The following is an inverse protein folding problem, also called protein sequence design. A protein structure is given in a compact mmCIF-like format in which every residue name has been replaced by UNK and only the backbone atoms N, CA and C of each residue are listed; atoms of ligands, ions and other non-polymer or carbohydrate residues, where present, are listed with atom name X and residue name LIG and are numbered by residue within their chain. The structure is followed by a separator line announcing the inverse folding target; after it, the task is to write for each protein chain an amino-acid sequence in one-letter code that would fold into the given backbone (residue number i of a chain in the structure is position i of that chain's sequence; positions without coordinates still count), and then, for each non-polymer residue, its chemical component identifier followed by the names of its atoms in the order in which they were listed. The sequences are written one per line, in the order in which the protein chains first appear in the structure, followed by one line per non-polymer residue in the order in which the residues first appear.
data_IF_357598756659
#
_entry.id   IF_357598756659
#
_cell.length_a   1.000
_cell.length_b   1.000
_cell.length_c   1.000
_cell.angle_alpha   90.00
_cell.angle_beta   90.00
_cell.angle_gamma   90.00
#
_symmetry.space_group_name_H-M   'P 1'
#
loop_
_entity.id
_entity.type
_entity.pdbx_description
1 polymer ?
#
# COMPACT_ATOMS: atom_id res chain seq x y z
N UNK A 1 -4.07 13.24 -5.61
CA UNK A 1 -4.28 12.14 -4.65
C UNK A 1 -3.22 11.79 -3.69
N UNK A 2 -2.69 11.21 -2.74
CA UNK A 2 -1.59 10.90 -2.00
C UNK A 2 -1.67 9.60 -1.95
N UNK A 3 -0.93 9.07 -1.86
CA UNK A 3 -0.32 7.78 -0.98
C UNK A 3 0.18 7.35 0.45
N UNK A 4 -0.93 6.90 1.49
CA UNK A 4 -0.57 6.69 3.10
C UNK A 4 -0.18 5.51 2.89
N UNK A 5 1.43 5.48 2.59
CA UNK A 5 1.92 4.29 3.19
C UNK A 5 2.35 4.51 4.89
N UNK A 6 3.13 3.18 5.49
CA UNK A 6 3.63 3.10 6.27
C UNK A 6 4.20 3.95 6.61
N UNK A 7 5.55 5.01 5.96
CA UNK A 7 5.83 5.58 6.45
C UNK A 7 5.83 6.85 6.08
N UNK A 8 4.77 7.35 5.20
CA UNK A 8 4.21 8.53 5.56
C UNK A 8 3.22 8.63 6.60
N UNK A 9 2.51 7.33 7.38
CA UNK A 9 1.78 7.13 8.98
C UNK A 9 2.83 7.92 9.81
N UNK A 10 3.95 7.43 9.73
CA UNK A 10 4.90 7.53 10.74
C UNK A 10 5.13 9.05 10.94
N UNK A 11 5.64 9.97 9.89
CA UNK A 11 6.28 10.72 9.22
C UNK A 11 4.96 11.78 10.15
N UNK A 12 3.47 11.56 10.07
CA UNK A 12 2.33 11.92 10.51
C UNK A 12 2.30 12.32 12.29
N UNK A 13 2.79 10.71 12.39
CA UNK A 13 2.91 10.52 14.48
C UNK A 13 3.81 11.75 14.63
N UNK A 14 5.36 11.53 13.96
CA UNK A 14 6.33 12.43 14.23
C UNK A 14 6.32 13.25 14.11
N UNK A 15 5.35 14.39 13.22
CA UNK A 15 5.09 15.63 13.46
C UNK A 15 4.26 15.87 14.80
N UNK A 16 3.42 15.35 15.08
CA UNK A 16 2.52 15.44 15.73
C UNK A 16 2.93 15.62 17.61
N UNK A 17 4.09 14.47 17.54
CA UNK A 17 4.52 14.62 18.80
C UNK A 17 5.74 15.55 18.91
N UNK A 18 6.20 16.54 17.50
CA UNK A 18 6.98 17.43 17.44
C UNK A 18 6.51 18.40 17.79
N UNK A 19 4.78 18.85 17.36
CA UNK A 19 4.35 19.83 17.65
C UNK A 19 3.57 19.80 19.16
N UNK A 20 3.24 18.53 20.00
CA UNK A 20 3.13 18.34 20.96
C UNK A 20 3.38 17.14 21.40
N UNK A 21 4.90 17.47 22.61
CA UNK A 21 5.83 16.40 22.81
C UNK A 21 4.91 15.30 24.24
N UNK A 22 3.64 15.88 24.57
CA UNK A 22 2.72 14.59 25.06
C UNK A 22 1.89 13.60 24.84
N UNK A 23 2.22 13.82 23.01
CA UNK A 23 1.58 12.96 22.52
C UNK A 23 2.45 11.71 22.22
N UNK A 24 3.90 11.72 22.83
CA UNK A 24 5.07 10.78 22.74
C UNK A 24 4.75 9.56 23.57
N UNK A 25 4.20 8.44 23.00
CA UNK A 25 3.82 7.06 23.68
C UNK A 25 2.13 6.68 23.72
N UNK A 26 1.71 7.80 23.00
CA UNK A 26 -0.09 7.58 22.44
C UNK A 26 0.01 6.91 20.89
N UNK A 27 -1.18 6.28 21.48
CA UNK A 27 -1.53 5.40 19.99
C UNK A 27 -1.99 6.62 19.16
N UNK A 28 -2.22 6.06 17.27
CA UNK A 28 -2.45 7.33 16.68
C UNK A 28 -4.03 7.40 17.09
N UNK A 29 -4.92 7.08 17.52
CA UNK A 29 -6.23 7.33 17.63
C UNK A 29 -5.91 8.40 18.86
N UNK A 30 -5.90 8.18 19.87
CA UNK A 30 -5.28 8.95 21.20
C UNK A 30 -5.01 10.19 20.00
N UNK A 31 -3.93 9.89 19.48
CA UNK A 31 -2.94 11.21 18.99
C UNK A 31 -4.86 12.19 17.99
N UNK A 32 -5.56 11.81 17.76
CA UNK A 32 -6.50 12.40 16.73
C UNK A 32 -6.10 12.29 15.28
N UNK A 33 -5.01 10.97 15.10
CA UNK A 33 -4.58 10.61 14.10
C UNK A 33 -5.64 9.24 13.35
N UNK A 34 -5.96 9.25 12.04
CA UNK A 34 -6.49 7.69 11.53
C UNK A 34 -5.63 6.67 11.70
N UNK A 35 -6.08 5.66 12.43
CA UNK A 35 -6.02 4.09 12.32
C UNK A 35 -4.47 3.78 10.86
N UNK A 36 -4.11 2.98 10.85
CA UNK A 36 -3.26 2.50 9.99
C UNK A 36 -3.79 1.51 9.84
N UNK A 37 -4.35 0.78 8.71
CA UNK A 37 -4.94 -0.40 8.57
C UNK A 37 -4.35 -0.88 6.94
N UNK A 38 -3.25 -0.24 6.32
CA UNK A 38 -2.96 -1.18 5.10
C UNK A 38 -2.38 0.51 4.49
N UNK A 39 -1.72 0.28 3.33
CA UNK A 39 -1.02 1.26 1.99
C UNK A 39 -2.91 1.37 1.42
N UNK A 40 -3.00 2.91 1.51
CA UNK A 40 -4.39 2.99 1.09
C UNK A 40 -3.62 4.46 0.05
N UNK A 41 -4.65 5.13 -1.24
CA UNK A 41 -4.64 6.04 -1.85
C UNK A 41 -5.72 7.12 -1.20
N UNK A 42 -5.51 7.91 -0.74
CA UNK A 42 -6.41 8.80 -0.24
C UNK A 42 -6.61 10.09 -1.72
N UNK A 43 -7.64 10.93 -1.89
CA UNK A 43 -7.79 11.33 -2.95
C UNK A 43 -9.50 12.67 -2.67
N UNK A 44 -9.11 13.99 -2.50
CA UNK A 44 -10.69 14.60 -1.93
C UNK A 44 -10.76 14.89 -3.63
N UNK A 45 -12.22 14.57 -3.86
CA UNK A 45 -13.05 15.06 -5.17
C UNK A 45 -14.16 15.45 -4.83
N UNK A 46 -14.66 16.77 -5.25
CA UNK A 46 -16.25 17.71 -4.85
C UNK A 46 -15.72 18.01 -3.13
N UNK A 47 -15.30 17.76 -2.30
CA UNK A 47 -14.77 18.33 -1.21
C UNK A 47 -15.02 16.73 -0.41
N UNK A 48 -15.35 15.50 -0.70
CA UNK A 48 -15.39 14.20 -0.11
C UNK A 48 -14.12 13.79 -0.28
N UNK A 49 -13.66 13.05 0.87
CA UNK A 49 -12.17 12.24 1.22
C UNK A 49 -12.68 10.81 0.90
N UNK A 50 -12.13 10.47 -0.25
CA UNK A 50 -12.38 9.08 -0.86
C UNK A 50 -11.09 8.10 -0.70
N UNK A 51 -11.11 7.07 0.18
CA UNK A 51 -9.77 6.36 0.60
C UNK A 51 -10.12 5.07 -0.20
N UNK A 52 -8.91 4.95 -1.26
CA UNK A 52 -9.06 3.89 -2.06
C UNK A 52 -7.84 2.85 -1.80
N UNK A 53 -8.39 1.45 -0.75
CA UNK A 53 -7.95 0.28 -0.55
C UNK A 53 -7.53 -0.68 -1.59
N UNK A 54 -6.58 -1.80 -1.19
CA UNK A 54 -6.80 -3.12 -1.72
C UNK A 54 -7.64 -3.60 -1.95
N UNK A 55 -8.82 -3.75 -1.11
CA UNK A 55 -9.94 -4.48 -1.14
C UNK A 55 -10.62 -3.89 -2.52
N UNK A 56 -11.08 -2.53 -2.53
CA UNK A 56 -11.32 -1.72 -3.69
C UNK A 56 -11.13 -2.34 -5.11
N UNK A 57 -9.54 -2.09 -5.07
CA UNK A 57 -9.02 -2.68 -6.67
C UNK A 57 -9.61 -4.06 -6.97
N UNK A 58 -9.13 -5.22 -6.06
CA UNK A 58 -9.42 -6.88 -6.14
C UNK A 58 -11.32 -6.44 -6.94
N UNK A 59 -12.20 -5.43 -5.87
CA UNK A 59 -13.55 -6.07 -6.02
C UNK A 59 -14.03 -5.55 -7.23
N UNK A 60 -13.04 -3.99 -8.21
CA UNK A 60 -12.87 -4.02 -9.39
C UNK A 60 -12.55 -4.93 -10.59
N UNK A 61 -11.55 -5.64 -10.22
CA UNK A 61 -11.36 -6.23 -10.89
C UNK A 61 -11.68 -8.32 -10.96
N UNK A 62 -12.94 -7.63 -10.17
CA UNK A 62 -13.27 -9.15 -9.98
C UNK A 62 -12.90 -10.59 -9.45
N UNK A 63 -12.04 -10.21 -8.40
CA UNK A 63 -10.82 -11.05 -7.98
C UNK A 63 -10.70 -10.96 -6.48
N UNK A 64 -10.73 -11.88 -6.04
CA UNK A 64 -10.44 -11.78 -4.22
C UNK A 64 -9.70 -10.94 -3.80
N UNK A 65 -9.54 -10.59 -2.67
CA UNK A 65 -8.67 -9.92 -2.38
C UNK A 65 -7.90 -10.72 -1.22
N UNK A 66 -6.58 -11.52 -1.19
CA UNK A 66 -5.93 -12.59 -0.95
C UNK A 66 -4.63 -12.02 -1.51
N UNK A 67 -3.44 -12.71 -1.04
CA UNK A 67 -2.04 -12.81 -1.72
C UNK A 67 -1.49 -11.70 -0.72
N UNK A 68 -0.05 -11.98 -1.17
CA UNK A 68 1.32 -11.03 -0.19
C UNK A 68 1.95 -10.48 -1.60
N UNK A 69 2.39 -9.41 -0.98
CA UNK A 69 3.07 -8.37 -2.09
C UNK A 69 4.51 -9.51 -2.24
N UNK A 70 4.62 -9.11 -3.62
CA UNK A 70 5.76 -9.73 -3.61
C UNK A 70 7.27 -9.15 -3.99
N UNK A 71 7.08 -7.19 -3.24
CA UNK A 71 7.81 -6.56 -2.86
C UNK A 71 8.90 -7.01 -1.67
N UNK A 72 7.61 -7.69 -0.71
CA UNK A 72 8.38 -8.50 0.25
C UNK A 72 9.07 -10.19 0.47
N UNK A 73 8.93 -10.20 -0.60
CA UNK A 73 10.20 -11.34 -1.04
C UNK A 73 11.57 -11.17 -1.26
N UNK A 74 11.77 -9.34 -2.19
CA UNK A 74 12.62 -8.68 -2.48
C UNK A 74 13.94 -9.92 -2.55
N UNK A 75 14.82 -10.25 -1.39
CA UNK A 75 15.41 -10.45 -1.30
C UNK A 75 15.73 -12.21 -1.60
N UNK A 76 14.97 -12.71 -1.42
CA UNK A 76 14.46 -14.22 -1.81
C UNK A 76 14.23 -14.71 -3.02
N UNK A 77 15.22 -15.11 -3.87
CA UNK A 77 15.57 -15.75 -5.08
C UNK A 77 14.67 -16.62 -5.70
N UNK A 78 14.03 -17.45 -4.45
CA UNK A 78 13.63 -18.74 -5.07
C UNK A 78 12.18 -18.41 -5.30
N UNK A 79 10.86 -17.56 -4.78
CA UNK A 79 9.92 -17.18 -4.91
C UNK A 79 10.24 -16.46 -6.10
N UNK A 80 11.00 -15.47 -6.69
CA UNK A 80 11.12 -14.87 -7.30
C UNK A 80 11.15 -15.68 -8.98
N UNK A 81 11.52 -16.89 -9.02
CA UNK A 81 11.92 -17.57 -9.76
C UNK A 81 10.37 -18.14 -10.17
N UNK A 82 10.11 -18.83 -9.30
CA UNK A 82 8.87 -19.76 -9.17
C UNK A 82 7.62 -18.74 -10.03
N UNK A 83 7.80 -17.47 -9.76
CA UNK A 83 6.77 -16.51 -9.37
C UNK A 83 6.70 -16.45 -10.88
N UNK A 84 7.97 -15.54 -11.41
CA UNK A 84 8.12 -15.65 -12.79
C UNK A 84 8.01 -16.40 -13.91
N UNK A 85 8.43 -17.86 -13.84
CA UNK A 85 8.12 -19.52 -14.25
C UNK A 85 6.15 -19.30 -14.54
N UNK A 86 5.63 -19.02 -13.32
CA UNK A 86 3.80 -19.04 -13.74
C UNK A 86 3.50 -18.30 -13.92
N UNK A 87 3.57 -16.75 -13.76
CA UNK A 87 2.64 -15.76 -14.62
C UNK A 87 3.14 -15.40 -15.98
N UNK A 88 4.80 -16.43 -16.37
CA UNK A 88 5.26 -15.79 -17.72
C UNK A 88 5.36 -17.33 -18.89
N UNK A 89 4.53 -17.81 -19.71
CA UNK A 89 4.58 -18.35 -20.06
C UNK A 89 6.38 -18.56 -21.25
N UNK A 90 6.66 -17.54 -21.37
CA UNK A 90 8.05 -16.74 -22.17
C UNK A 90 8.71 -16.32 -21.35
N UNK A 91 9.99 -16.20 -20.89
CA UNK A 91 10.64 -15.34 -20.05
C UNK A 91 11.06 -13.87 -20.55
N UNK A 92 11.35 -14.12 -22.11
CA UNK A 92 11.45 -12.99 -22.74
C UNK A 92 10.40 -11.96 -23.03
N UNK A 93 9.04 -12.13 -22.85
CA UNK A 93 7.67 -11.32 -22.24
C UNK A 93 7.75 -10.61 -21.27
N UNK A 94 8.49 -10.86 -20.03
CA UNK A 94 8.79 -10.37 -18.85
C UNK A 94 8.96 -8.85 -18.70
N UNK A 95 7.77 -7.97 -18.30
CA UNK A 95 8.24 -6.35 -18.58
C UNK A 95 8.13 -5.79 -19.91
N UNK A 96 7.32 -6.69 -20.72
CA UNK A 96 7.13 -5.88 -22.05
C UNK A 96 5.33 -5.88 -21.70
N UNK A 97 4.85 -4.51 -22.19
CA UNK A 97 3.54 -4.35 -22.01
C UNK A 97 3.54 -4.88 -23.69
N UNK A 98 2.59 -5.65 -24.08
CA UNK A 98 1.30 -5.56 -25.06
C UNK A 98 1.30 -4.26 -25.29
N UNK A 99 1.71 -3.20 -25.90
CA UNK A 99 0.89 -2.01 -26.92
C UNK A 99 0.33 -2.56 -28.25
N UNK A 100 -1.19 -2.34 -27.64
CA UNK A 100 -2.15 -2.79 -29.50
C UNK A 100 -2.01 -2.06 -30.32
#
# INVERSE_FOLDING_TARGET
AQVLDETSARMEEEEKIRKDPKMQGKTRVEMGLNEFTGTVIKSVLAGLEITISRAHIAKILGIEDYGKRISDYKSDVYYRQSIRKELYTVEQSAGKANCM
#
